data_IF_354785623752
#
_entry.id   IF_354785623752
#
_cell.length_a   1.000
_cell.length_b   1.000
_cell.length_c   1.000
_cell.angle_alpha   90.00
_cell.angle_beta   90.00
_cell.angle_gamma   90.00
#
_symmetry.space_group_name_H-M   'P 1'
#
loop_
_entity.id
_entity.type
_entity.pdbx_description
1 polymer ?
#
# COMPACT_ATOMS: atom_id res chain seq x y z
N UNK A 1 9.14 16.63 -0.54
CA UNK A 1 8.46 15.36 -0.77
C UNK A 1 7.59 15.62 -2.36
N UNK A 2 7.90 14.58 -2.97
CA UNK A 2 6.56 14.98 -4.07
C UNK A 2 5.49 14.66 -3.99
N UNK A 3 3.87 15.20 -3.13
CA UNK A 3 3.10 14.73 -3.30
C UNK A 3 2.58 13.94 -4.28
N UNK A 4 2.86 14.27 -5.50
CA UNK A 4 1.88 13.60 -6.67
C UNK A 4 2.64 12.41 -6.91
N UNK A 5 3.80 12.37 -6.68
CA UNK A 5 4.42 10.90 -6.62
C UNK A 5 3.86 9.94 -5.25
N UNK A 6 3.40 10.41 -4.22
CA UNK A 6 2.62 9.73 -2.71
C UNK A 6 1.54 9.46 -3.36
N UNK A 7 0.78 9.82 -4.12
CA UNK A 7 -0.32 10.36 -4.67
C UNK A 7 -0.91 8.66 -5.67
N UNK A 8 0.46 9.12 -6.05
CA UNK A 8 0.48 7.68 -7.66
C UNK A 8 0.73 6.87 -6.98
N UNK A 9 1.94 6.22 -6.07
CA UNK A 9 2.08 5.07 -5.81
C UNK A 9 0.95 4.57 -4.34
N UNK A 10 0.23 5.61 -3.66
CA UNK A 10 -0.86 5.12 -3.03
C UNK A 10 -2.27 4.63 -3.43
N UNK A 11 -2.29 5.29 -5.32
CA UNK A 11 -3.17 4.69 -6.20
C UNK A 11 -3.02 3.64 -6.26
N UNK A 12 -1.91 3.32 -6.64
CA UNK A 12 -1.50 1.73 -7.66
C UNK A 12 -2.06 0.60 -5.76
N UNK A 13 -0.97 0.88 -4.93
CA UNK A 13 -1.60 0.01 -3.83
C UNK A 13 -3.41 0.18 -3.91
N UNK A 14 -4.10 1.07 -3.90
CA UNK A 14 -5.41 0.78 -3.80
C UNK A 14 -6.26 0.43 -4.96
N UNK A 15 -5.43 -0.13 -6.30
CA UNK A 15 -5.96 -0.69 -7.27
C UNK A 15 -5.82 -2.17 -7.20
N UNK A 16 -4.75 -2.28 -6.78
CA UNK A 16 -3.98 -3.67 -6.69
C UNK A 16 -4.62 -4.49 -5.46
N UNK A 17 -5.05 -3.43 -4.32
CA UNK A 17 -5.95 -3.91 -3.49
C UNK A 17 -7.62 -4.33 -3.76
N UNK A 18 -7.99 -3.29 -3.98
CA UNK A 18 -9.31 -3.51 -4.93
C UNK A 18 -9.15 -5.15 -6.32
N UNK A 19 -8.26 -4.81 -6.47
CA UNK A 19 -8.35 -6.42 -7.87
C UNK A 19 -7.91 -7.68 -7.23
N UNK A 20 -7.32 -7.36 -6.11
CA UNK A 20 -7.19 -8.79 -5.23
C UNK A 20 -8.57 -8.96 -4.26
N UNK A 21 -9.79 -8.12 -4.58
CA UNK A 21 -11.01 -8.17 -3.67
C UNK A 21 -10.66 -8.40 -1.97
N UNK A 22 -9.51 -7.73 -1.45
CA UNK A 22 -9.19 -7.44 -0.36
C UNK A 22 -9.82 -5.99 0.06
N UNK A 23 -10.18 -5.94 1.46
CA UNK A 23 -10.68 -4.62 2.25
C UNK A 23 -9.21 -3.80 2.95
N UNK A 24 -9.55 -2.72 3.06
CA UNK A 24 -7.98 -1.73 3.80
C UNK A 24 -7.83 -3.10 5.49
N UNK A 25 -9.10 -3.33 6.10
CA UNK A 25 -9.04 -3.82 7.17
C UNK A 25 -8.64 -5.30 7.30
N UNK A 26 -8.59 -5.61 5.95
CA UNK A 26 -7.52 -7.44 5.43
C UNK A 26 -6.05 -6.76 5.31
N UNK A 27 -5.73 -5.82 4.79
CA UNK A 27 -4.66 -6.01 4.29
C UNK A 27 -3.93 -5.48 5.20
N UNK A 28 -4.27 -4.69 5.97
CA UNK A 28 -3.88 -3.92 7.56
C UNK A 28 -3.52 -4.98 8.78
N UNK A 29 -4.75 -5.86 8.58
CA UNK A 29 -4.52 -7.26 9.75
C UNK A 29 -3.25 -7.97 9.45
N UNK A 30 -2.95 -8.35 7.95
CA UNK A 30 -1.77 -9.40 6.72
C UNK A 30 -0.94 -8.25 7.25
N UNK A 31 -0.87 -7.27 7.14
CA UNK A 31 0.39 -6.06 7.73
C UNK A 31 0.85 -6.56 9.32
N UNK A 32 0.07 -5.98 10.14
CA UNK A 32 0.55 -6.59 12.00
C UNK A 32 0.33 -7.63 11.85
N UNK A 33 0.20 -8.82 11.10
CA UNK A 33 0.68 -10.39 11.92
C UNK A 33 2.11 -10.81 10.76
N UNK A 34 2.48 -9.75 9.94
CA UNK A 34 4.04 -9.95 8.61
C UNK A 34 4.72 -9.05 10.11
N UNK A 35 4.56 -8.24 11.14
CA UNK A 35 5.61 -7.34 12.05
C UNK A 35 5.40 -6.21 11.69
N UNK A 36 4.67 -5.52 10.93
CA UNK A 36 4.34 -3.89 10.42
C UNK A 36 3.01 -3.56 11.32
N UNK A 37 3.51 -2.77 12.22
CA UNK A 37 2.33 -1.81 13.09
C UNK A 37 1.60 -1.07 12.32
N UNK A 38 0.64 -1.90 11.45
CA UNK A 38 -0.12 -0.69 10.92
C UNK A 38 -2.11 -0.61 11.24
N UNK A 39 -2.53 0.54 11.09
CA UNK A 39 -3.81 0.95 11.32
C UNK A 39 -4.28 0.52 10.13
N UNK A 40 -5.75 0.02 9.85
CA UNK A 40 -6.42 0.41 8.35
C UNK A 40 -6.56 2.03 8.00
N UNK A 41 -6.59 2.81 9.15
CA UNK A 41 -6.58 4.08 8.66
C UNK A 41 -5.09 4.69 8.35
N UNK A 42 -4.25 4.33 8.86
CA UNK A 42 -2.76 4.32 8.05
C UNK A 42 -2.53 3.95 6.88
N UNK A 43 -3.52 2.71 6.46
CA UNK A 43 -3.12 2.28 5.20
C UNK A 43 -4.21 2.88 3.97
N UNK A 44 -5.37 3.38 4.83
CA UNK A 44 -6.01 4.49 3.68
C UNK A 44 -5.13 5.74 3.37
N UNK A 45 -4.69 6.47 4.37
CA UNK A 45 -3.60 7.41 4.24
C UNK A 45 -2.86 7.70 3.25
N UNK A 46 -2.27 6.12 2.98
CA UNK A 46 -0.86 5.64 2.38
C UNK A 46 -2.00 5.75 0.94
N UNK A 47 -2.78 5.52 0.49
CA UNK A 47 -3.65 4.76 -0.84
C UNK A 47 -4.12 6.09 -1.19
N UNK A 48 -4.36 7.14 -0.56
CA UNK A 48 -4.79 8.57 -0.57
C UNK A 48 -3.81 9.68 -0.88
N UNK A 49 -2.00 8.96 -0.75
CA UNK A 49 -0.86 9.81 -0.69
C UNK A 49 -1.03 10.79 0.58
N UNK A 50 -1.50 10.86 2.28
CA UNK A 50 -1.60 11.54 2.61
C UNK A 50 -0.63 11.03 4.30
N UNK A 51 -0.17 9.68 3.76
CA UNK A 51 1.07 9.22 4.67
C UNK A 51 1.69 8.42 4.31
N UNK A 52 3.47 9.01 4.23
CA UNK A 52 4.61 8.14 3.39
C UNK A 52 4.29 6.52 3.45
N UNK A 53 5.01 6.04 2.72
CA UNK A 53 4.92 4.33 2.94
C UNK A 53 6.31 4.50 3.63
N UNK A 54 7.03 3.20 4.38
CA UNK A 54 8.24 3.19 4.84
C UNK A 54 8.50 1.76 3.77
N UNK A 55 9.85 0.99 4.25
CA UNK A 55 10.51 0.01 3.08
C UNK A 55 10.24 -0.96 3.43
N UNK A 56 9.85 -1.00 4.99
CA UNK A 56 8.94 -2.84 5.33
C UNK A 56 7.83 -2.75 4.61
N UNK A 57 6.56 -1.83 4.47
CA UNK A 57 5.71 -1.78 4.13
C UNK A 57 5.52 -2.26 2.68
N UNK A 58 6.26 -1.66 1.87
CA UNK A 58 6.12 -1.79 0.58
C UNK A 58 7.07 -3.17 0.54
N UNK A 59 7.89 -3.77 1.06
CA UNK A 59 8.18 -5.41 0.61
C UNK A 59 6.93 -6.27 1.29
N UNK A 60 5.75 -5.49 1.98
CA UNK A 60 5.17 -6.68 2.64
C UNK A 60 4.33 -6.18 1.82
N UNK A 61 3.86 -5.34 1.33
CA UNK A 61 2.59 -5.22 0.62
C UNK A 61 2.88 -5.71 -0.67
N UNK A 62 3.90 -5.37 -1.47
CA UNK A 62 4.17 -6.69 -2.42
C UNK A 62 4.27 -7.99 -2.58
N UNK A 63 4.25 -8.62 -1.42
CA UNK A 63 3.87 -10.05 -0.84
C UNK A 63 2.03 -10.07 -0.61
N UNK A 64 1.91 -9.54 -0.01
CA UNK A 64 0.26 -9.31 0.24
C UNK A 64 -0.63 -9.16 -0.95
N UNK A 65 -0.54 -8.18 -2.06
CA UNK A 65 -1.26 -8.20 -2.95
C UNK A 65 -1.24 -8.81 -4.03
N UNK A 66 0.45 -9.77 -3.95
CA UNK A 66 0.80 -10.32 -5.25
C UNK A 66 1.24 -9.85 -6.27
N UNK A 67 1.73 -8.44 -6.16
CA UNK A 67 2.61 -7.99 -7.34
C UNK A 67 3.95 -7.78 -7.66
N UNK A 68 4.17 -6.42 -8.67
CA UNK A 68 6.05 -6.49 -8.72
C UNK A 68 6.25 -5.00 -7.62
N UNK A 69 7.23 -4.65 -7.58
CA UNK A 69 7.72 -2.91 -7.62
C UNK A 69 7.49 -2.32 -8.64
N UNK A 70 7.77 -2.72 -9.64
CA UNK A 70 6.79 -1.96 -10.93
C UNK A 70 5.69 -1.34 -11.02
N UNK A 71 4.53 -2.23 -10.50
CA UNK A 71 3.24 -2.36 -10.40
C UNK A 71 3.13 -1.34 -9.17
N UNK A 72 3.54 -1.56 -8.24
CA UNK A 72 3.42 0.15 -6.89
C UNK A 72 3.82 0.95 -7.69
N UNK A 73 5.08 0.94 -8.06
CA UNK A 73 5.85 2.41 -8.26
C UNK A 73 5.65 2.73 -9.76
N UNK A 74 4.90 2.56 -10.69
CA UNK A 74 4.22 3.19 -12.12
C UNK A 74 4.06 4.28 -11.76
N UNK A 75 4.36 5.28 -12.41
CA UNK A 75 4.63 6.98 -12.49
C UNK A 75 3.95 7.41 -14.04
N UNK A 76 4.11 6.27 -14.88
CA UNK A 76 3.46 6.19 -16.06
C UNK A 76 1.97 6.64 -16.27
#
# INVERSE_FOLDING_TARGET
MNSEIEKRVGSNIRIFRERAGFTQDYVAAKLQLAGCDITRSALAKIEVGQRHLYPDEVILLKKILNVSYDDIFNLD
#
